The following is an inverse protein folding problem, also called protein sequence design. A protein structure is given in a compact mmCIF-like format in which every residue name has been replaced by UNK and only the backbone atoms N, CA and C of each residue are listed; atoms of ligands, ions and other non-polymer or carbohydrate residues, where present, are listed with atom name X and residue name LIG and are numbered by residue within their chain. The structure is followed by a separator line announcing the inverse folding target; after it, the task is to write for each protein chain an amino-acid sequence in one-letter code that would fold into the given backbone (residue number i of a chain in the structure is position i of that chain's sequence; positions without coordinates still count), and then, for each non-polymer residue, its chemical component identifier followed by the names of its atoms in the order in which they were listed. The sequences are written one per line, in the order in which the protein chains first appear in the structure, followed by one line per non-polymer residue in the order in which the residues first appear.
data_IF_861380931540
#
_entry.id   IF_861380931540
#
_cell.length_a   1.000
_cell.length_b   1.000
_cell.length_c   1.000
_cell.angle_alpha   90.00
_cell.angle_beta   90.00
_cell.angle_gamma   90.00
#
_symmetry.space_group_name_H-M   'P 1'
#
loop_
_entity.id
_entity.type
_entity.pdbx_description
1 polymer ?
#
# COMPACT_ATOMS: atom_id res chain seq x y z
N UNK A 1 19.68 33.53 13.70
CA UNK A 1 19.74 32.13 13.10
C UNK A 1 18.92 31.09 13.34
N UNK A 2 18.52 30.83 14.47
CA UNK A 2 17.48 29.72 14.92
C UNK A 2 16.10 29.89 15.04
N UNK A 3 15.68 31.32 15.42
CA UNK A 3 14.75 32.00 15.33
C UNK A 3 13.81 32.18 13.89
N UNK A 4 14.62 31.79 12.85
CA UNK A 4 13.86 32.17 11.74
C UNK A 4 13.86 30.54 11.25
N UNK A 5 14.95 30.02 11.53
CA UNK A 5 15.13 28.25 10.71
C UNK A 5 14.75 27.19 11.22
N UNK A 6 14.12 27.64 12.76
CA UNK A 6 13.05 26.24 12.94
C UNK A 6 11.51 26.18 12.62
N UNK A 7 10.89 27.69 12.61
CA UNK A 7 9.46 27.54 11.49
C UNK A 7 9.71 27.19 10.06
N UNK A 8 10.57 27.54 9.49
CA UNK A 8 10.70 26.95 8.47
C UNK A 8 10.89 25.48 8.11
N UNK A 9 11.19 24.82 8.82
CA UNK A 9 11.08 23.26 8.79
C UNK A 9 9.46 22.69 10.12
N UNK A 10 9.44 23.43 10.66
CA UNK A 10 7.77 22.86 11.47
C UNK A 10 6.87 23.45 10.72
N UNK A 11 6.55 24.68 9.63
CA UNK A 11 5.37 24.59 9.40
C UNK A 11 5.12 23.87 7.99
N UNK A 12 6.19 23.36 7.04
CA UNK A 12 5.71 22.36 6.37
C UNK A 12 5.53 21.26 6.57
N UNK A 13 6.31 20.04 7.70
CA UNK A 13 5.55 20.02 8.93
C UNK A 13 4.04 19.37 8.96
N UNK A 14 3.69 20.72 9.63
CA UNK A 14 2.57 20.49 9.94
C UNK A 14 1.34 20.87 8.79
N UNK A 15 1.76 21.19 7.63
CA UNK A 15 0.85 21.77 6.56
C UNK A 15 0.88 20.14 5.75
N UNK A 16 1.78 19.31 5.63
CA UNK A 16 2.11 17.97 5.00
C UNK A 16 1.11 17.19 5.99
N UNK A 17 1.51 16.95 7.57
CA UNK A 17 0.67 16.60 8.65
C UNK A 17 -0.78 17.21 8.29
N UNK A 18 -0.79 18.01 8.02
CA UNK A 18 -2.87 18.22 7.74
C UNK A 18 -3.25 17.78 6.13
N UNK A 19 -2.48 17.78 5.32
CA UNK A 19 -2.64 17.27 4.18
C UNK A 19 -3.76 16.26 3.85
N UNK A 20 -4.28 15.76 2.92
CA UNK A 20 -5.70 14.51 3.05
C UNK A 20 -4.55 13.81 2.09
N UNK A 21 -4.39 12.67 2.40
CA UNK A 21 -4.07 11.71 1.37
C UNK A 21 -5.41 11.19 0.79
N UNK A 22 -5.33 10.58 -0.38
CA UNK A 22 -6.33 9.79 -1.53
C UNK A 22 -6.67 8.53 0.03
N UNK A 23 -7.96 8.35 -0.17
CA UNK A 23 -8.23 7.00 0.71
C UNK A 23 -7.44 5.54 -0.54
N UNK A 24 -7.26 4.85 0.82
CA UNK A 24 -6.75 3.54 0.23
C UNK A 24 -7.84 2.74 -0.97
N UNK A 25 -7.37 1.65 -1.50
CA UNK A 25 -8.51 0.94 -1.89
C UNK A 25 -8.65 -0.08 -0.77
N UNK A 26 -10.08 -0.33 -0.55
CA UNK A 26 -10.20 -1.28 0.64
C UNK A 26 -10.78 -2.47 -0.22
N UNK A 27 -10.47 -3.78 0.26
CA UNK A 27 -10.58 -5.27 0.06
C UNK A 27 -11.29 -5.60 1.20
N UNK A 28 -12.74 -5.51 1.13
CA UNK A 28 -13.65 -6.56 2.27
C UNK A 28 -14.18 -7.39 2.10
N UNK A 29 -13.20 -8.60 2.60
CA UNK A 29 -12.81 -9.65 2.69
C UNK A 29 -14.74 -10.48 3.01
N UNK A 30 -15.41 -10.11 4.10
CA UNK A 30 -16.19 -9.93 5.01
C UNK A 30 -17.52 -9.75 4.13
N UNK A 31 -17.62 -8.63 2.98
CA UNK A 31 -18.63 -8.71 2.37
C UNK A 31 -18.56 -8.90 0.84
N UNK A 32 -17.04 -9.41 0.81
CA UNK A 32 -16.52 -9.92 -0.64
C UNK A 32 -16.82 -8.38 -1.62
N UNK A 33 -16.26 -7.58 -1.17
CA UNK A 33 -16.32 -6.25 -2.02
C UNK A 33 -15.01 -5.45 -1.84
N UNK A 34 -15.03 -4.47 -3.39
CA UNK A 34 -13.87 -3.69 -3.33
C UNK A 34 -14.71 -2.03 -3.15
N UNK A 35 -13.88 -1.47 -2.45
CA UNK A 35 -14.45 0.08 -2.14
C UNK A 35 -13.12 0.64 -2.68
N UNK A 36 -13.60 2.06 -3.60
CA UNK A 36 -12.28 2.94 -3.59
C UNK A 36 -13.37 4.38 -3.75
N UNK A 37 -12.43 5.71 -3.38
CA UNK A 37 -13.55 6.92 -3.05
C UNK A 37 -12.61 7.12 -4.26
N UNK A 38 -12.57 8.61 -5.06
CA UNK A 38 -12.45 9.39 -5.95
C UNK A 38 -13.04 10.38 -5.97
N UNK A 39 -12.42 11.49 -5.20
CA UNK A 39 -12.84 12.67 -4.48
C UNK A 39 -13.86 13.02 -4.10
N UNK A 40 -14.42 12.10 -3.11
CA UNK A 40 -15.40 12.06 -2.49
C UNK A 40 -16.54 11.31 -3.09
N UNK A 41 -16.66 10.58 -4.43
CA UNK A 41 -17.60 9.77 -4.64
C UNK A 41 -17.13 7.88 -4.48
N UNK A 42 -17.99 7.49 -4.01
CA UNK A 42 -17.31 5.80 -3.63
C UNK A 42 -18.01 5.30 -4.49
N UNK A 43 -17.14 4.63 -5.32
CA UNK A 43 -17.06 3.22 -5.94
C UNK A 43 -16.83 2.03 -5.10
N UNK A 44 -17.08 0.89 -5.98
CA UNK A 44 -17.97 -0.42 -5.35
C UNK A 44 -17.53 -1.33 -6.35
N UNK A 45 -17.04 -2.58 -6.41
CA UNK A 45 -17.35 -3.52 -7.17
C UNK A 45 -17.71 -5.09 -6.44
N UNK A 46 -18.51 -6.29 -6.52
CA UNK A 46 -18.30 -7.48 -5.91
C UNK A 46 -16.93 -7.99 -5.95
N UNK A 47 -16.82 -8.61 -5.30
CA UNK A 47 -15.09 -9.56 -5.79
C UNK A 47 -16.09 -10.84 -6.36
N UNK A 48 -16.69 -11.45 -6.60
CA UNK A 48 -17.19 -12.54 -7.14
C UNK A 48 -17.58 -11.49 -8.49
N UNK A 49 -17.11 -12.36 -9.63
CA UNK A 49 -17.21 -11.21 -10.36
C UNK A 49 -16.55 -10.14 -10.95
N UNK A 50 -15.64 -9.95 -10.38
CA UNK A 50 -15.14 -8.73 -10.65
C UNK A 50 -13.70 -8.63 -11.67
N UNK A 51 -14.04 -7.58 -12.59
CA UNK A 51 -13.69 -7.32 -13.83
C UNK A 51 -11.67 -7.16 -13.70
N UNK A 52 -11.06 -7.62 -13.83
CA UNK A 52 -9.51 -7.07 -13.77
C UNK A 52 -8.75 -7.38 -14.82
N UNK A 53 -8.11 -6.34 -14.93
CA UNK A 53 -6.95 -6.24 -16.37
C UNK A 53 -5.97 -6.23 -16.20
N UNK A 54 -4.82 -7.33 -17.02
CA UNK A 54 -3.66 -6.65 -16.26
C UNK A 54 -2.85 -6.33 -17.25
N UNK A 55 -2.31 -4.93 -18.02
CA UNK A 55 -1.71 -4.10 -18.63
C UNK A 55 -0.47 -4.18 -18.49
N UNK A 56 0.70 -5.26 -19.92
CA UNK A 56 2.09 -4.20 -19.85
C UNK A 56 2.68 -3.04 -20.79
N UNK A 57 2.92 -2.67 -20.39
CA UNK A 57 3.51 -1.30 -21.24
C UNK A 57 4.71 -0.80 -21.26
N UNK A 58 5.56 -0.52 -21.78
CA UNK A 58 6.92 0.27 -22.21
C UNK A 58 6.62 2.04 -22.06
N UNK A 59 6.96 2.67 -21.10
CA UNK A 59 6.88 4.27 -21.11
C UNK A 59 8.32 4.69 -21.71
N UNK A 60 8.76 5.21 -22.79
CA UNK A 60 10.13 5.84 -23.41
C UNK A 60 10.10 7.69 -23.14
N UNK A 61 10.67 7.88 -22.29
CA UNK A 61 10.84 9.29 -21.16
C UNK A 61 12.60 9.54 -22.24
N UNK A 62 12.33 10.89 -22.57
CA UNK A 62 13.51 11.85 -23.11
C UNK A 62 14.98 11.62 -22.07
N UNK A 63 14.53 11.82 -20.91
CA UNK A 63 15.31 11.66 -20.09
C UNK A 63 15.53 9.89 -18.88
N UNK A 64 14.22 9.07 -19.00
CA UNK A 64 14.53 8.37 -18.55
C UNK A 64 14.58 6.95 -19.20
N UNK A 65 14.86 6.85 -20.62
CA UNK A 65 15.05 5.74 -21.38
C UNK A 65 13.65 4.75 -21.48
N UNK A 66 13.41 3.94 -21.80
CA UNK A 66 12.41 3.08 -21.91
C UNK A 66 12.57 2.36 -20.35
N UNK A 67 11.03 2.47 -19.51
CA UNK A 67 10.82 2.35 -18.30
C UNK A 67 9.41 1.03 -18.77
N UNK A 68 9.88 -0.27 -18.90
CA UNK A 68 8.49 -1.23 -18.43
C UNK A 68 7.64 -1.42 -17.29
N UNK A 69 7.02 -1.32 -17.93
CA UNK A 69 5.27 -0.80 -16.41
C UNK A 69 4.30 -2.16 -16.69
N UNK A 70 3.81 -2.45 -15.88
CA UNK A 70 2.40 -3.11 -16.10
C UNK A 70 1.53 -2.58 -14.82
N UNK A 71 0.49 -2.02 -15.35
CA UNK A 71 -0.62 -2.10 -14.64
C UNK A 71 -1.45 -3.18 -14.04
N UNK A 72 -1.94 -3.14 -13.24
CA UNK A 72 -3.33 -4.39 -12.63
C UNK A 72 -4.53 -3.74 -12.42
N UNK A 73 -5.54 -3.09 -12.95
CA UNK A 73 -6.21 -2.26 -12.55
C UNK A 73 -7.98 -3.37 -12.75
N UNK A 74 -9.03 -2.82 -12.19
CA UNK A 74 -10.08 -2.97 -11.83
C UNK A 74 -11.38 -2.48 -12.40
N UNK A 75 -12.43 -2.76 -12.41
CA UNK A 75 -13.62 -2.05 -13.12
C UNK A 75 -14.57 -1.67 -11.93
N UNK A 76 -14.65 -0.53 -11.50
CA UNK A 76 -15.16 -0.40 -10.46
C UNK A 76 -16.46 0.29 -10.81
N UNK A 77 -17.79 0.61 -10.08
CA UNK A 77 -19.05 1.51 -10.25
C UNK A 77 -19.23 2.18 -9.48
N UNK A 78 -20.10 3.44 -9.99
CA UNK A 78 -20.27 4.37 -9.20
C UNK A 78 -21.28 4.07 -8.01
N UNK A 79 -21.43 4.03 -6.91
CA UNK A 79 -22.76 3.75 -5.68
C UNK A 79 -23.78 4.44 -6.33
N UNK A 80 -24.62 3.97 -6.14
CA UNK A 80 -26.05 4.37 -6.98
C UNK A 80 -26.07 5.15 -8.15
N UNK A 81 -25.08 5.12 -9.12
CA UNK A 81 -24.76 5.51 -10.25
C UNK A 81 -24.00 4.57 -11.11
N UNK A 82 -25.04 2.90 -11.85
CA UNK A 82 -23.84 2.20 -11.78
C UNK A 82 -23.11 2.28 -13.57
N UNK A 83 -23.72 3.35 -14.27
CA UNK A 83 -23.25 3.47 -15.35
C UNK A 83 -22.06 4.48 -15.36
N UNK A 84 -21.74 5.02 -14.52
CA UNK A 84 -20.33 5.54 -14.40
C UNK A 84 -19.56 4.58 -13.87
N UNK A 85 -18.95 4.21 -14.95
CA UNK A 85 -17.61 3.24 -14.31
C UNK A 85 -16.53 3.86 -14.35
N UNK A 86 -15.53 3.39 -13.65
CA UNK A 86 -14.13 3.47 -13.83
C UNK A 86 -13.07 2.27 -13.85
N UNK A 87 -11.97 2.28 -14.54
CA UNK A 87 -10.79 1.50 -14.24
C UNK A 87 -9.51 2.40 -13.15
N UNK A 88 -9.51 1.03 -12.20
CA UNK A 88 -8.69 1.87 -10.95
C UNK A 88 -7.36 0.99 -11.06
N UNK A 89 -6.28 1.55 -10.72
CA UNK A 89 -5.38 1.13 -10.70
C UNK A 89 -4.89 0.60 -8.75
N UNK A 90 -5.09 -1.15 -8.88
CA UNK A 90 -4.87 -1.26 -7.83
C UNK A 90 -3.40 -1.05 -6.70
N UNK A 91 -2.41 -0.75 -8.05
CA UNK A 91 -0.59 -0.46 -7.15
C UNK A 91 0.14 0.15 -8.27
N UNK A 92 0.71 -0.01 -7.97
CA UNK A 92 2.03 1.06 -8.99
C UNK A 92 2.43 0.42 -9.70
N UNK A 93 2.21 1.14 -11.02
CA UNK A 93 2.58 0.07 -12.45
C UNK A 93 4.09 0.07 -12.28
N UNK A 94 4.49 1.27 -11.95
CA UNK A 94 5.68 1.68 -12.39
C UNK A 94 7.15 0.45 -12.07
N UNK A 95 8.02 0.32 -13.01
CA UNK A 95 8.70 -0.87 -13.09
C UNK A 95 8.52 -2.45 -12.91
N UNK A 96 6.92 -2.34 -12.74
CA UNK A 96 6.72 -3.78 -12.55
C UNK A 96 6.58 -4.80 -13.84
N UNK A 97 6.81 -5.41 -13.94
CA UNK A 97 6.74 -7.07 -14.89
C UNK A 97 4.79 -7.26 -14.58
N UNK A 98 4.23 -7.79 -15.84
CA UNK A 98 3.28 -9.29 -15.71
C UNK A 98 3.09 -9.75 -14.72
N UNK A 99 4.19 -10.35 -14.85
CA UNK A 99 3.99 -11.36 -13.78
C UNK A 99 3.96 -11.39 -12.15
N UNK A 100 5.12 -9.79 -11.85
CA UNK A 100 4.47 -9.46 -10.63
C UNK A 100 3.28 -8.98 -10.34
N UNK A 101 2.47 -8.20 -11.46
CA UNK A 101 1.09 -8.10 -11.35
C UNK A 101 0.29 -9.59 -10.90
N UNK A 102 0.82 -10.33 -11.84
CA UNK A 102 -0.33 -11.60 -11.13
C UNK A 102 0.17 -11.81 -10.38
N UNK A 103 1.32 -12.31 -9.72
CA UNK A 103 1.42 -12.64 -8.05
C UNK A 103 0.65 -11.81 -7.37
N UNK A 104 0.70 -10.41 -7.64
CA UNK A 104 -0.23 -9.75 -6.62
C UNK A 104 -1.36 -9.89 -6.39
N UNK A 105 -2.07 -10.07 -7.53
CA UNK A 105 -3.57 -10.23 -8.04
C UNK A 105 -3.84 -11.77 -7.14
N UNK A 106 -2.86 -12.62 -7.42
CA UNK A 106 -3.03 -13.92 -6.79
C UNK A 106 -2.80 -13.95 -5.03
N UNK A 107 -2.05 -13.21 -4.31
CA UNK A 107 -2.12 -12.36 -2.96
C UNK A 107 -3.49 -11.87 -2.32
N UNK A 108 -3.58 -11.01 -3.35
CA UNK A 108 -5.22 -10.56 -3.10
C UNK A 108 -6.36 -11.35 -3.42
N UNK A 109 -6.53 -12.46 -3.97
CA UNK A 109 -7.17 -13.23 -4.50
C UNK A 109 -6.91 -14.24 -3.43
N UNK A 110 -6.17 -14.77 -2.73
CA UNK A 110 -6.30 -15.93 -1.17
C UNK A 110 -6.10 -15.47 -0.24
N UNK A 111 -5.89 -13.73 -0.05
CA UNK A 111 -6.82 -12.69 1.05
C UNK A 111 -8.13 -12.84 0.76
N UNK A 112 -8.56 -12.59 -0.17
CA UNK A 112 -10.01 -12.45 -0.37
C UNK A 112 -10.32 -13.89 0.02
N UNK A 113 -10.20 -14.82 -0.56
CA UNK A 113 -10.69 -16.49 -0.57
C UNK A 113 -10.55 -17.03 0.68
N UNK A 114 -9.08 -17.11 0.81
CA UNK A 114 -8.50 -17.96 1.98
C UNK A 114 -8.65 -17.15 3.28
N UNK A 115 -8.32 -16.04 3.47
CA UNK A 115 -8.55 -15.67 4.82
C UNK A 115 -7.24 -14.58 4.86
N UNK A 116 -7.26 -14.05 6.13
CA UNK A 116 -6.01 -13.04 5.90
C UNK A 116 -4.48 -14.01 6.54
N UNK A 117 -4.90 -15.54 6.52
CA UNK A 117 -3.57 -16.19 6.68
C UNK A 117 -3.62 -17.41 5.44
N UNK A 118 -2.54 -17.52 5.10
CA UNK A 118 -2.26 -18.22 4.34
C UNK A 118 -0.59 -18.59 3.80
N UNK A 119 -0.26 -19.48 3.25
CA UNK A 119 1.05 -20.60 3.12
C UNK A 119 1.01 -19.68 2.13
N UNK A 120 2.52 -19.88 1.60
CA UNK A 120 3.79 -19.82 0.53
C UNK A 120 2.58 -20.35 -1.02
N UNK A 121 2.02 -21.29 -0.82
CA UNK A 121 0.98 -21.64 -1.92
C UNK A 121 0.20 -20.84 -2.20
N UNK A 122 -0.56 -19.99 -0.95
CA UNK A 122 -1.58 -19.25 -0.94
C UNK A 122 -3.35 -20.21 -0.51
N UNK A 123 -2.61 -21.00 -0.07
CA UNK A 123 -4.05 -21.94 0.84
C UNK A 123 -3.68 -21.32 2.24
N UNK A 124 -5.13 -21.53 2.77
CA UNK A 124 -5.23 -21.22 3.79
C UNK A 124 -4.84 -21.59 5.02
N UNK A 125 -4.13 -21.08 5.91
CA UNK A 125 -3.28 -21.80 7.16
C UNK A 125 -3.93 -20.76 8.61
N UNK A 126 -3.66 -21.75 9.66
CA UNK A 126 -4.00 -21.28 10.92
C UNK A 126 -2.87 -20.13 11.59
N UNK A 127 -1.68 -20.17 11.38
CA UNK A 127 -1.10 -19.41 11.96
C UNK A 127 -0.77 -18.12 11.30
N UNK A 128 -0.14 -16.98 11.44
CA UNK A 128 -0.11 -15.71 10.99
C UNK A 128 1.78 -15.98 10.58
N UNK A 129 2.41 -16.56 10.63
CA UNK A 129 4.02 -17.37 10.49
C UNK A 129 4.51 -16.35 9.58
N UNK A 130 3.60 -16.74 8.25
CA UNK A 130 4.40 -16.63 6.90
C UNK A 130 4.20 -15.19 6.60
N UNK A 131 2.63 -15.06 6.73
CA UNK A 131 2.56 -13.36 6.49
C UNK A 131 3.13 -12.49 7.16
N UNK A 132 3.19 -12.77 8.41
CA UNK A 132 4.21 -12.02 9.41
C UNK A 132 5.71 -12.00 8.43
N UNK A 133 6.01 -13.02 8.26
CA UNK A 133 8.18 -12.92 7.75
C UNK A 133 7.69 -11.95 6.76
N UNK A 134 6.62 -12.01 5.74
CA UNK A 134 6.75 -11.25 4.40
C UNK A 134 6.84 -9.61 4.85
N UNK A 135 5.99 -9.45 5.80
CA UNK A 135 5.71 -7.93 6.49
C UNK A 135 6.95 -7.19 6.99
N UNK A 136 8.22 -8.60 7.62
CA UNK A 136 9.58 -8.18 8.56
C UNK A 136 9.91 -7.88 7.90
N UNK A 137 10.23 -8.00 6.39
CA UNK A 137 10.87 -7.32 5.07
C UNK A 137 10.50 -6.08 4.38
N UNK A 138 9.41 -5.90 4.79
CA UNK A 138 8.69 -4.18 4.50
C UNK A 138 9.42 -2.94 5.32
N UNK A 139 10.59 -2.58 5.74
CA UNK A 139 11.14 -1.88 6.08
C UNK A 139 10.88 -0.54 5.95
N UNK A 140 10.92 0.32 6.98
CA UNK A 140 10.77 1.94 6.94
C UNK A 140 12.14 2.32 6.76
N UNK A 141 11.70 3.61 5.78
CA UNK A 141 13.08 4.55 5.78
C UNK A 141 14.21 4.69 7.02
N UNK A 142 12.91 4.74 7.89
CA UNK A 142 13.71 4.68 9.24
C UNK A 142 14.14 3.85 10.21
N UNK A 143 14.01 2.54 9.73
CA UNK A 143 14.66 1.43 10.16
C UNK A 143 15.63 0.83 9.04
N UNK A 144 15.97 1.18 8.10
CA UNK A 144 17.42 1.52 7.06
C UNK A 144 18.56 1.42 7.97
N UNK A 145 18.56 2.43 9.01
CA UNK A 145 20.06 2.52 9.88
C UNK A 145 20.29 1.78 10.93
N UNK A 146 19.27 0.85 11.46
CA UNK A 146 19.20 -0.22 12.15
C UNK A 146 19.39 -1.33 11.24
N UNK A 147 18.98 -1.50 10.41
CA UNK A 147 19.37 -3.10 9.59
C UNK A 147 20.53 -3.17 8.76
N UNK A 148 21.23 -1.85 8.36
CA UNK A 148 22.52 -1.46 7.78
C UNK A 148 23.56 -2.00 9.23
N UNK A 149 23.23 -1.40 10.39
CA UNK A 149 24.04 -1.83 11.41
C UNK A 149 23.96 -3.01 11.51
N UNK A 150 22.93 -3.84 11.64
CA UNK A 150 22.75 -5.34 11.82
C UNK A 150 23.47 -6.21 10.84
N UNK A 151 23.87 -5.91 9.52
CA UNK A 151 24.31 -6.39 8.54
C UNK A 151 25.74 -5.88 8.59
N UNK A 152 26.41 -4.91 9.05
CA UNK A 152 27.43 -4.51 9.82
C UNK A 152 27.85 -4.92 10.29
N UNK A 153 27.42 -5.97 11.43
CA UNK A 153 27.72 -6.54 12.63
C UNK A 153 28.17 -8.20 12.33
N UNK A 154 26.91 -8.38 11.40
CA UNK A 154 27.13 -9.67 11.17
C UNK A 154 28.22 -10.09 10.12
N UNK A 155 28.71 -9.11 8.93
CA UNK A 155 30.09 -9.13 8.38
C UNK A 155 31.31 -9.22 9.58
N UNK A 156 31.27 -8.63 10.39
CA UNK A 156 32.24 -8.63 11.59
C UNK A 156 32.58 -9.39 12.06
N UNK A 157 31.24 -10.45 12.47
CA UNK A 157 31.75 -11.54 13.19
C UNK A 157 31.58 -12.47 12.30
N UNK A 158 31.30 -12.45 11.12
CA UNK A 158 32.31 -13.60 9.82
C UNK A 158 33.57 -13.54 9.49
N UNK A 159 34.08 -11.98 9.74
CA UNK A 159 35.03 -11.48 8.92
C UNK A 159 36.56 -12.20 9.75
N UNK A 160 36.57 -12.79 11.27
CA UNK A 160 37.71 -13.28 11.60
C UNK A 160 38.45 -12.37 11.88
N UNK A 161 38.60 -10.94 12.01
CA UNK A 161 39.55 -10.11 12.09
C UNK A 161 40.23 -9.44 10.91
N UNK A 162 39.57 -9.97 9.17
CA UNK A 162 39.90 -9.36 8.52
C UNK A 162 39.13 -8.04 8.36
N UNK A 163 38.97 -7.14 7.02
CA UNK A 163 38.37 -5.70 6.93
C UNK A 163 37.37 -5.78 6.10
N UNK A 164 35.71 -5.91 6.69
CA UNK A 164 35.14 -6.24 6.92
C UNK A 164 34.10 -5.19 6.23
N UNK A 165 34.43 -4.33 6.37
CA UNK A 165 33.48 -2.45 5.51
C UNK A 165 34.04 -2.62 4.52
N UNK A 166 33.38 -2.83 3.23
CA UNK A 166 33.69 -2.02 2.00
C UNK A 166 33.25 -1.19 1.54
N UNK A 167 34.01 -0.10 0.91
CA UNK A 167 33.69 1.48 0.50
C UNK A 167 32.00 1.66 0.35
N UNK A 168 30.92 0.50 0.36
CA UNK A 168 29.81 1.00 -0.30
C UNK A 168 29.37 0.70 1.18
N UNK A 169 29.36 -0.31 2.20
CA UNK A 169 28.82 -0.21 3.15
C UNK A 169 29.00 0.94 4.12
N UNK A 170 30.14 1.53 3.87
CA UNK A 170 30.32 3.15 4.70
C UNK A 170 29.71 4.19 4.34
N UNK A 171 29.60 4.05 2.87
CA UNK A 171 28.88 5.03 2.37
C UNK A 171 26.92 5.02 2.89
N UNK A 172 26.91 3.79 2.26
CA UNK A 172 25.19 3.57 3.04
C UNK A 172 25.39 3.85 4.56
N UNK A 173 25.99 2.89 5.47
CA UNK A 173 26.14 3.50 6.30
C UNK A 173 25.86 5.24 7.35
N UNK A 174 27.00 5.67 6.10
CA UNK A 174 26.87 7.49 6.40
C UNK A 174 25.40 8.04 6.03
N UNK A 175 25.10 7.76 4.92
CA UNK A 175 23.78 8.18 3.83
C UNK A 175 22.89 8.28 5.16
N UNK A 176 22.64 6.69 5.90
CA UNK A 176 21.44 6.42 6.67
C UNK A 176 21.35 7.42 7.97
N UNK A 177 22.70 7.31 8.23
CA UNK A 177 23.11 8.23 9.29
C UNK A 177 22.58 9.89 9.09
N UNK A 178 23.29 10.12 7.98
CA UNK A 178 22.72 11.68 7.63
C UNK A 178 21.35 12.17 7.37
N UNK A 179 20.57 11.13 6.50
CA UNK A 179 18.95 11.11 6.73
C UNK A 179 18.13 10.25 7.61
N UNK A 180 18.98 10.07 8.64
CA UNK A 180 17.44 9.43 9.81
C UNK A 180 16.42 10.26 10.14
N UNK A 181 17.20 11.63 10.49
CA UNK A 181 16.31 12.46 11.40
C UNK A 181 14.97 13.25 9.93
N UNK A 182 15.66 13.26 9.02
CA UNK A 182 13.82 13.10 8.19
C UNK A 182 13.38 12.12 8.03
N UNK A 183 13.88 10.79 7.35
CA UNK A 183 13.49 9.58 7.71
C UNK A 183 12.32 9.55 8.38
N UNK A 184 12.82 9.79 9.87
CA UNK A 184 11.85 9.62 11.19
C UNK A 184 10.63 11.02 11.15
N UNK A 185 10.90 11.74 10.66
CA UNK A 185 10.22 12.51 10.30
C UNK A 185 8.66 12.17 9.46
N UNK A 186 9.43 12.16 8.48
CA UNK A 186 8.46 11.58 6.83
C UNK A 186 7.80 10.36 7.28
N UNK A 187 8.01 9.21 8.34
CA UNK A 187 7.69 7.82 8.58
C UNK A 187 6.59 8.92 9.79
N UNK A 188 6.91 9.74 10.84
CA UNK A 188 5.68 10.62 11.74
C UNK A 188 4.40 10.93 10.81
N UNK A 189 5.13 11.70 9.92
CA UNK A 189 4.06 12.38 9.12
C UNK A 189 2.89 11.32 8.35
N UNK A 190 3.44 10.42 7.25
CA UNK A 190 2.93 9.48 6.89
C UNK A 190 2.19 8.87 7.83
N UNK A 191 2.41 8.09 9.20
CA UNK A 191 1.55 7.79 10.00
C UNK A 191 0.09 8.56 10.41
N UNK A 192 0.41 9.63 10.56
CA UNK A 192 -0.60 10.97 11.27
C UNK A 192 -1.82 11.08 9.53
N UNK A 193 -1.03 10.79 8.76
CA UNK A 193 -1.77 11.39 7.82
C UNK A 193 -2.64 9.57 7.19
N UNK A 194 -2.25 8.81 7.47
CA UNK A 194 -2.67 7.33 7.11
C UNK A 194 -3.89 7.05 8.42
N UNK A 195 -3.46 7.54 9.11
CA UNK A 195 -4.99 7.41 10.40
C UNK A 195 -6.09 8.31 10.26
N UNK A 196 -5.82 9.25 9.60
CA UNK A 196 -7.05 10.42 9.21
C UNK A 196 -7.36 9.76 8.27
N UNK A 197 -6.93 9.77 7.35
CA UNK A 197 -7.61 9.02 5.46
C UNK A 197 -8.23 7.64 6.44
N UNK A 198 -7.80 6.61 7.55
CA UNK A 198 -8.94 5.77 7.57
C UNK A 198 -10.40 6.24 8.58
N UNK A 199 -9.69 7.63 8.44
CA UNK A 199 -11.16 8.38 9.31
C UNK A 199 -12.55 9.31 8.69
N UNK A 200 -11.67 8.87 7.28
CA UNK A 200 -12.46 9.69 6.19
C UNK A 200 -13.51 8.80 5.33
N UNK A 201 -13.70 7.84 5.34
CA UNK A 201 -14.36 6.66 4.85
C UNK A 201 -15.70 7.30 5.02
N UNK A 202 -16.98 6.97 3.98
CA UNK A 202 -18.16 7.06 3.86
C UNK A 202 -19.03 6.25 5.20
N UNK A 203 -19.74 6.66 5.98
CA UNK A 203 -20.47 5.47 7.49
C UNK A 203 -20.66 4.36 6.54
N UNK A 204 -21.48 4.38 5.21
CA UNK A 204 -21.62 2.99 4.89
C UNK A 204 -20.58 2.20 4.50
N UNK A 205 -19.70 2.35 4.36
CA UNK A 205 -18.51 1.55 4.00
C UNK A 205 -17.56 1.23 5.77
N UNK A 206 -17.29 2.16 6.59
CA UNK A 206 -16.66 1.91 7.78
C UNK A 206 -17.64 0.79 8.80
N UNK A 207 -18.98 1.38 8.59
CA UNK A 207 -19.96 0.11 9.38
C UNK A 207 -19.84 -1.47 8.40
N UNK A 208 -19.48 -1.20 7.52
CA UNK A 208 -19.16 -2.74 6.91
C UNK A 208 -17.94 -3.68 6.89
N UNK A 209 -17.17 -2.60 7.65
CA UNK A 209 -15.68 -2.78 8.31
C UNK A 209 -15.89 -3.58 9.64
N UNK A 210 -16.26 -2.92 10.48
CA UNK A 210 -16.94 -3.01 11.93
C UNK A 210 -17.12 -5.12 11.78
N UNK A 211 -16.46 -5.83 12.91
CA UNK A 211 -16.60 -6.88 13.14
C UNK A 211 -18.24 -7.49 13.20
N UNK A 212 -19.00 -6.57 13.82
CA UNK A 212 -20.03 -6.98 14.10
C UNK A 212 -20.89 -5.79 13.12
N UNK A 213 -20.37 -5.03 11.72
CA UNK A 213 -21.33 -4.53 11.05
C UNK A 213 -22.02 -4.93 10.39
N UNK A 214 -22.75 -4.62 9.02
CA UNK A 214 -23.67 -5.43 8.59
C UNK A 214 -22.72 -6.03 7.22
N UNK A 215 -23.25 -7.38 6.60
CA UNK A 215 -22.46 -8.36 5.65
C UNK A 215 -23.45 -8.40 4.22
N UNK A 216 -24.37 -7.34 4.63
CA UNK A 216 -25.18 -6.60 3.13
C UNK A 216 -23.85 -6.24 2.02
N UNK A 217 -23.80 -6.33 0.84
CA UNK A 217 -23.19 -5.74 -0.08
C UNK A 217 -23.70 -4.62 -0.06
N UNK A 218 -22.89 -3.71 -1.02
CA UNK A 218 -23.50 -2.50 -2.03
C UNK A 218 -24.03 -2.72 -2.75
N UNK A 219 -24.05 -2.98 -3.70
CA UNK A 219 -24.72 -3.88 -4.48
C UNK A 219 -25.96 -4.63 -4.35
N UNK A 220 -26.25 -5.43 -3.27
CA UNK A 220 -26.99 -5.95 -2.46
C UNK A 220 -28.32 -4.82 -2.57
N UNK A 221 -27.83 -3.29 -1.66
CA UNK A 221 -28.72 -2.33 -1.21
C UNK A 221 -29.10 -1.34 -2.25
N UNK A 222 -28.34 -1.82 -4.31
CA UNK A 222 -28.78 -1.46 -5.20
C UNK A 222 -29.85 -1.89 -5.97
N UNK A 223 -29.56 -3.02 -5.45
CA UNK A 223 -31.14 -4.03 -6.12
C UNK A 223 -32.30 -3.28 -5.51
N UNK A 224 -31.96 -3.65 -3.94
CA UNK A 224 -33.25 -3.18 -3.60
C UNK A 224 -33.89 -1.90 -3.56
N UNK A 225 -32.95 -0.84 -4.12
CA UNK A 225 -33.46 0.20 -4.55
C UNK A 225 -33.92 0.12 -6.23
N UNK A 226 -33.71 -0.88 -7.04
CA UNK A 226 -34.39 -1.24 -7.98
C UNK A 226 -33.27 -0.61 -9.25
N UNK A 227 -32.08 -0.32 -8.92
CA UNK A 227 -30.97 -0.08 -9.81
C UNK A 227 -30.36 -1.80 -10.75
N UNK A 228 -30.37 -1.55 -11.10
CA UNK A 228 -29.52 -2.64 -12.66
C UNK A 228 -28.17 -2.90 -12.70
N UNK A 229 -27.77 -3.32 -11.71
CA UNK A 229 -26.64 -3.66 -11.04
C UNK A 229 -25.89 -5.06 -11.54
#
# INVERSE_FOLDING_TARGET
MLLFGIPLFIVPIIIETRRSLPLPIIFNRRTQEVYFDNEGELYHTPWKGIEAVACEFDMVGLYSGSIRNASLEVLMKRLGEPENEIMVSIGTPAGKSLEMQKGFWEYIRSYMNNGPWFDHTGAHSESDDFVKSQLDLNLKQSEYLGAWRKIIREKKEAGDGSNYLTGTDFLMLLKNILFYPSNKIQDFVYERAKRRSRNRWPTVVTERLEADGPTTRLIDLERERGLTV
#
